data_IF_712317295083
#
_entry.id   IF_712317295083
#
_cell.length_a   1.000
_cell.length_b   1.000
_cell.length_c   1.000
_cell.angle_alpha   90.00
_cell.angle_beta   90.00
_cell.angle_gamma   90.00
#
_symmetry.space_group_name_H-M   'P 1'
#
loop_
_entity.id
_entity.type
_entity.pdbx_description
1 polymer ?
#
# COMPACT_ATOMS: atom_id res chain seq x y z
N UNK A 1 -13.46 21.01 -4.47
CA UNK A 1 -11.60 21.14 -4.13
C UNK A 1 -10.99 19.80 -4.92
N UNK A 2 -10.51 19.44 -5.73
CA UNK A 2 -10.40 18.10 -6.09
C UNK A 2 -8.87 17.60 -5.17
N UNK A 3 -9.27 17.04 -3.72
CA UNK A 3 -8.84 16.87 -2.84
C UNK A 3 -7.80 15.52 -3.80
N UNK A 4 -6.34 15.68 -3.29
CA UNK A 4 -5.21 14.97 -4.22
C UNK A 4 -5.82 13.75 -2.61
N UNK A 5 -6.66 13.04 -4.18
CA UNK A 5 -6.55 11.00 -3.13
C UNK A 5 -5.20 10.92 -2.77
N UNK A 6 -5.13 10.62 -1.82
CA UNK A 6 -4.00 9.87 -0.40
C UNK A 6 -3.39 9.04 -1.23
N UNK A 7 -2.30 8.89 -1.34
CA UNK A 7 -1.01 7.55 -1.31
C UNK A 7 -1.93 6.47 -1.32
N UNK A 8 -2.24 6.39 -0.12
CA UNK A 8 -2.99 4.84 0.19
C UNK A 8 -4.83 5.06 -0.11
N UNK A 9 -5.48 5.73 -0.87
CA UNK A 9 -6.45 5.62 -1.67
C UNK A 9 -6.35 5.65 -2.95
N UNK A 10 -5.07 5.67 -3.33
CA UNK A 10 -5.25 5.05 -5.02
C UNK A 10 -4.21 4.24 -4.97
N UNK A 11 -4.07 3.14 -3.93
CA UNK A 11 -3.31 1.98 -4.07
C UNK A 11 -4.64 1.05 -3.47
N UNK A 12 -5.53 1.48 -2.64
CA UNK A 12 -6.96 0.79 -2.70
C UNK A 12 -7.84 0.46 -3.95
N UNK A 13 -8.21 1.66 -4.64
CA UNK A 13 -8.12 2.03 -5.83
C UNK A 13 -7.78 0.70 -6.86
N UNK A 14 -6.62 0.76 -7.04
CA UNK A 14 -5.38 -0.43 -7.72
C UNK A 14 -5.84 -2.01 -7.17
N UNK A 15 -6.18 -1.78 -5.66
CA UNK A 15 -5.94 -2.98 -5.24
C UNK A 15 -7.71 -4.04 -5.76
N UNK A 16 -8.93 -2.88 -5.23
CA UNK A 16 -9.80 -3.19 -6.25
C UNK A 16 -10.27 -3.09 -7.70
N UNK A 17 -9.44 -2.15 -8.17
CA UNK A 17 -9.09 -2.78 -9.69
C UNK A 17 -8.83 -4.27 -9.90
N UNK A 18 -8.08 -4.56 -9.39
CA UNK A 18 -7.51 -5.69 -9.30
C UNK A 18 -8.07 -7.16 -9.02
N UNK A 19 -9.32 -6.82 -9.02
CA UNK A 19 -10.35 -7.81 -7.89
C UNK A 19 -9.73 -8.47 -6.48
N UNK A 20 -9.11 -8.19 -5.91
CA UNK A 20 -8.43 -8.46 -4.21
C UNK A 20 -9.59 -9.00 -3.62
N UNK A 21 -9.51 -10.39 -2.87
CA UNK A 21 -10.75 -10.69 -2.36
C UNK A 21 -10.89 -10.22 -1.32
N UNK A 22 -10.47 -9.40 -0.78
CA UNK A 22 -10.65 -8.61 1.18
C UNK A 22 -10.64 -7.34 0.65
N UNK A 23 -11.61 -6.29 1.87
CA UNK A 23 -11.57 -5.10 1.56
C UNK A 23 -9.88 -4.42 2.24
N UNK A 24 -9.59 -3.42 1.69
CA UNK A 24 -8.22 -3.13 2.75
C UNK A 24 -9.52 -1.98 4.12
N UNK A 25 -8.61 -2.44 5.02
CA UNK A 25 -9.08 -1.46 5.97
C UNK A 25 -8.29 -0.05 6.68
N UNK A 26 -8.53 0.55 7.49
CA UNK A 26 -8.06 1.66 8.01
C UNK A 26 -6.63 1.40 8.64
N UNK A 27 -6.51 0.47 8.84
CA UNK A 27 -4.94 -0.04 9.12
C UNK A 27 -3.72 -0.22 8.15
N UNK A 28 -4.04 0.57 7.11
CA UNK A 28 -3.42 0.93 5.51
C UNK A 28 -2.21 1.80 6.10
N UNK A 29 -1.07 1.54 5.56
CA UNK A 29 -0.03 2.47 6.08
C UNK A 29 0.89 2.90 5.28
N UNK A 30 1.22 3.95 5.18
CA UNK A 30 2.66 4.70 4.53
C UNK A 30 4.25 4.12 5.15
N UNK A 31 5.09 3.86 4.15
CA UNK A 31 6.96 3.36 4.76
C UNK A 31 7.55 4.26 3.98
N UNK A 32 8.31 4.95 4.39
CA UNK A 32 9.42 5.07 3.26
C UNK A 32 10.24 4.39 4.23
N UNK A 33 10.82 3.34 2.90
CA UNK A 33 12.36 2.94 3.11
C UNK A 33 14.00 2.66 2.32
N UNK A 34 14.77 3.17 2.24
CA UNK A 34 15.78 3.51 1.78
C UNK A 34 15.15 4.33 0.29
N UNK A 35 15.11 5.66 1.08
CA UNK A 35 14.07 6.73 0.43
C UNK A 35 13.69 6.05 -1.02
N UNK A 36 12.70 5.22 -0.85
CA UNK A 36 11.61 4.83 -1.45
C UNK A 36 10.24 4.91 -0.66
N UNK A 37 9.14 4.94 -1.04
CA UNK A 37 8.15 5.36 -0.53
C UNK A 37 7.19 4.18 -0.97
N UNK A 38 6.70 3.53 0.26
CA UNK A 38 5.72 2.19 -0.31
C UNK A 38 4.39 2.64 1.08
N UNK A 39 3.25 1.76 0.19
CA UNK A 39 2.25 1.82 0.49
C UNK A 39 1.53 0.10 0.88
N UNK A 40 1.32 0.01 2.37
CA UNK A 40 1.02 -0.86 3.01
C UNK A 40 -0.71 -1.24 2.83
N UNK A 41 -1.36 -2.14 2.24
CA UNK A 41 -2.59 -2.27 2.51
C UNK A 41 -2.72 -3.36 3.89
N UNK A 42 -3.52 -2.64 4.23
CA UNK A 42 -4.01 -3.72 5.73
C UNK A 42 -5.31 -4.33 6.20
N UNK A 43 -6.02 -5.25 6.54
CA UNK A 43 -7.11 -5.32 7.03
C UNK A 43 -7.29 -5.76 8.83
N UNK A 44 -8.27 -6.28 9.17
CA UNK A 44 -8.27 -7.35 10.43
C UNK A 44 -7.88 -8.66 10.21
N UNK A 45 -7.91 -9.29 9.01
CA UNK A 45 -7.00 -10.08 9.05
C UNK A 45 -5.51 -10.35 8.92
N UNK A 46 -4.79 -9.03 8.77
CA UNK A 46 -3.21 -8.75 8.33
C UNK A 46 -3.66 -8.02 7.03
N UNK A 47 -2.41 -8.06 6.66
CA UNK A 47 -1.58 -7.77 5.46
C UNK A 47 -2.17 -8.18 3.63
N UNK A 48 -2.49 -7.19 3.11
CA UNK A 48 -3.74 -7.72 2.13
C UNK A 48 -2.17 -7.60 0.60
N UNK A 49 -1.65 -6.53 0.22
CA UNK A 49 -0.73 -6.16 -0.86
C UNK A 49 -0.18 -5.04 -0.26
N UNK A 50 0.90 -4.50 -0.60
CA UNK A 50 1.86 -3.22 -0.98
C UNK A 50 2.26 -2.93 -2.19
N UNK A 51 2.58 -1.55 -2.32
CA UNK A 51 2.21 -0.59 -3.37
C UNK A 51 4.11 0.17 -3.53
N UNK A 52 4.61 -0.16 -4.60
CA UNK A 52 5.75 0.89 -4.42
C UNK A 52 5.18 2.17 -4.99
N UNK A 53 5.49 3.07 -4.25
CA UNK A 53 5.63 4.15 -5.20
C UNK A 53 6.81 4.81 -6.32
N UNK A 54 6.59 5.03 -7.49
CA UNK A 54 7.68 5.12 -8.59
C UNK A 54 8.18 6.79 -8.55
N UNK A 55 9.28 6.93 -8.77
CA UNK A 55 9.13 8.22 -9.09
C UNK A 55 8.11 9.25 -10.07
N UNK A 56 8.28 8.21 -10.93
CA UNK A 56 6.71 9.10 -11.98
C UNK A 56 5.52 9.22 -10.91
N UNK A 57 5.38 8.95 -9.73
CA UNK A 57 3.88 9.18 -9.41
C UNK A 57 3.32 7.59 -8.99
N UNK A 58 3.35 6.91 -10.57
CA UNK A 58 2.84 5.50 -10.24
C UNK A 58 3.43 4.82 -9.21
N UNK A 59 1.45 3.77 -8.95
CA UNK A 59 1.77 2.98 -7.66
C UNK A 59 2.62 0.96 -8.52
N UNK A 60 3.35 0.91 -7.76
CA UNK A 60 3.33 -0.44 -8.12
C UNK A 60 3.32 -1.50 -7.51
N UNK A 61 2.35 -2.46 -7.60
CA UNK A 61 1.59 -3.69 -6.62
C UNK A 61 3.39 -4.54 -7.01
N UNK A 62 3.75 -4.75 -5.70
CA UNK A 62 4.96 -5.62 -5.04
C UNK A 62 4.49 -7.16 -4.80
N UNK A 63 5.50 -8.45 -5.92
CA UNK A 63 5.00 -9.52 -5.69
C UNK A 63 5.76 -10.25 -4.58
N UNK A 64 6.96 -9.53 -4.22
CA UNK A 64 7.27 -10.06 -3.10
C UNK A 64 7.95 -8.85 -2.28
N UNK A 65 7.94 -8.60 -0.77
CA UNK A 65 8.28 -7.02 0.03
C UNK A 65 9.50 -7.68 0.91
N UNK A 66 10.49 -6.61 1.01
CA UNK A 66 11.39 -6.61 1.91
C UNK A 66 10.87 -6.79 3.23
N UNK A 67 11.06 -7.57 4.24
CA UNK A 67 10.74 -7.92 5.62
C UNK A 67 10.71 -6.87 6.68
N UNK A 68 11.17 -5.62 6.31
CA UNK A 68 11.24 -4.28 7.10
C UNK A 68 9.78 -3.73 6.80
N UNK A 69 8.78 -4.30 5.86
CA UNK A 69 7.77 -3.95 5.73
C UNK A 69 6.52 -4.67 6.21
N UNK A 70 6.99 -6.31 6.79
CA UNK A 70 5.89 -7.33 7.30
C UNK A 70 6.43 -7.06 9.35
N UNK A 71 7.67 -6.69 9.51
CA UNK A 71 7.61 -6.67 10.55
C UNK A 71 6.75 -5.39 10.87
N UNK A 72 6.02 -5.95 11.72
CA UNK A 72 4.95 -5.00 13.09
C UNK A 72 6.47 -4.36 13.95
N UNK A 73 6.35 -2.91 14.04
CA UNK A 73 7.20 -2.40 15.35
C UNK A 73 7.04 -2.67 16.53
N UNK A 74 8.03 -3.71 16.95
CA UNK A 74 7.88 -4.44 18.15
C UNK A 74 8.31 -3.31 19.31
#
# INVERSE_FOLDING_TARGET
MSEKKGLIARAIEAYLRTGGPDQPGRDSEERELDGRHYVVLRNSRGFLAAYRLEGDGGLRRLGEWPDALNSKAE
#
